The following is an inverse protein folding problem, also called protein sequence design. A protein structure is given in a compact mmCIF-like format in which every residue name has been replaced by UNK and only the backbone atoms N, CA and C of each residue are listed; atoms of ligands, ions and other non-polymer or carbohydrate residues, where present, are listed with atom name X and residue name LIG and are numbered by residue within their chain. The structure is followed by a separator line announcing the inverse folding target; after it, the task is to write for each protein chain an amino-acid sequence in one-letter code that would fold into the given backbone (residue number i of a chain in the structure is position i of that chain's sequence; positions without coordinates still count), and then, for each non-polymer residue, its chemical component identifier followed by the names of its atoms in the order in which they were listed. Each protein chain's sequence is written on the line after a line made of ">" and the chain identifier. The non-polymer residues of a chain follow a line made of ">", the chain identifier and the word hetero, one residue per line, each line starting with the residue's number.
data_IF_829037006314
#
_entry.id   IF_829037006314
#
_cell.length_a   1.000
_cell.length_b   1.000
_cell.length_c   1.000
_cell.angle_alpha   90.00
_cell.angle_beta   90.00
_cell.angle_gamma   90.00
#
_symmetry.space_group_name_H-M   'P 1'
#
loop_
_entity.id
_entity.type
_entity.pdbx_description
1 polymer ?
#
# COMPACT_ATOMS: atom_id res chain seq x y z
N UNK A 1 4.87 10.63 -15.37
CA UNK A 1 4.35 10.74 -14.08
C UNK A 1 4.05 9.80 -13.37
N UNK A 2 3.39 8.52 -13.95
CA UNK A 2 2.97 7.45 -12.95
C UNK A 2 4.25 6.71 -11.89
N UNK A 3 5.29 7.00 -11.85
CA UNK A 3 6.70 6.04 -11.78
C UNK A 3 7.94 6.99 -11.07
N UNK A 4 7.56 8.49 -11.34
CA UNK A 4 9.06 9.74 -11.41
C UNK A 4 9.37 9.57 -9.75
N UNK A 5 8.04 9.60 -8.87
CA UNK A 5 8.41 10.65 -7.26
C UNK A 5 7.88 9.45 -6.30
N UNK A 6 8.41 8.21 -6.06
CA UNK A 6 8.35 7.41 -4.87
C UNK A 6 8.45 8.02 -3.95
N UNK A 7 9.48 9.14 -3.84
CA UNK A 7 10.08 9.52 -2.46
C UNK A 7 8.36 10.41 -2.13
N UNK A 8 7.97 11.50 -2.58
CA UNK A 8 7.36 12.44 -3.08
C UNK A 8 5.72 11.36 -2.66
N UNK A 9 5.22 10.48 -2.54
CA UNK A 9 4.36 9.32 -2.71
C UNK A 9 4.83 8.93 -2.12
N UNK A 10 5.52 8.36 -0.84
CA UNK A 10 6.39 7.60 0.51
C UNK A 10 6.23 8.32 2.04
N UNK A 11 6.67 10.23 1.31
CA UNK A 11 6.22 11.22 2.06
C UNK A 11 4.78 11.55 2.59
N UNK A 12 3.75 11.04 1.61
CA UNK A 12 2.41 11.60 1.66
C UNK A 12 1.41 10.32 2.32
N UNK A 13 1.65 8.88 1.54
CA UNK A 13 1.32 7.94 2.12
C UNK A 13 1.31 7.29 3.22
N UNK A 14 2.91 7.17 3.25
CA UNK A 14 4.02 6.16 4.23
C UNK A 14 4.52 5.26 2.79
N UNK A 15 5.45 4.45 3.50
CA UNK A 15 6.14 3.27 2.86
C UNK A 15 5.38 2.48 2.11
N UNK A 16 5.49 2.10 0.46
CA UNK A 16 4.70 1.16 -0.51
C UNK A 16 4.81 -0.03 0.01
N UNK A 17 5.18 -0.45 1.12
CA UNK A 17 5.46 -1.84 1.35
C UNK A 17 4.13 -1.69 2.70
N UNK A 18 4.68 -0.76 3.33
CA UNK A 18 3.09 -0.59 4.47
C UNK A 18 1.86 -0.36 4.03
N UNK A 19 1.66 0.31 2.68
CA UNK A 19 0.33 0.23 2.32
C UNK A 19 -0.47 -1.26 1.36
N UNK A 20 0.68 -1.73 1.23
CA UNK A 20 0.95 -3.31 0.56
C UNK A 20 0.32 -4.05 1.75
N UNK A 21 1.16 -4.36 2.84
CA UNK A 21 0.12 -5.26 4.08
C UNK A 21 -0.87 -4.56 4.65
N UNK A 22 -1.31 -3.19 4.65
CA UNK A 22 -2.21 -2.87 5.22
C UNK A 22 -3.46 -3.47 4.23
N UNK A 23 -2.95 -3.44 3.09
CA UNK A 23 -4.39 -3.95 1.93
C UNK A 23 -4.37 -5.18 1.96
N UNK A 24 -3.17 -6.13 2.06
CA UNK A 24 -3.47 -7.28 2.05
C UNK A 24 -4.13 -7.75 3.71
N UNK A 25 -4.20 -7.43 4.59
CA UNK A 25 -4.59 -7.48 6.20
C UNK A 25 -6.01 -7.29 6.20
N UNK A 26 -6.46 -5.87 4.97
CA UNK A 26 -7.83 -5.36 5.14
C UNK A 26 -8.79 -6.51 4.40
N UNK A 27 -8.17 -7.21 3.37
CA UNK A 27 -8.36 -8.30 1.89
C UNK A 27 -8.88 -9.80 3.11
N UNK A 28 -7.61 -10.00 3.73
CA UNK A 28 -7.70 -10.69 4.56
C UNK A 28 -8.73 -11.45 5.39
N UNK A 29 -9.41 -9.38 6.61
CA UNK A 29 -9.84 -9.82 7.01
C UNK A 29 -11.32 -9.62 6.52
N UNK A 30 -11.53 -9.24 5.60
CA UNK A 30 -12.58 -9.52 4.79
C UNK A 30 -12.94 -10.84 4.03
N UNK A 31 -12.17 -11.49 4.30
CA UNK A 31 -12.28 -13.18 3.69
C UNK A 31 -12.31 -13.37 2.05
N UNK A 32 -11.65 -12.30 1.33
CA UNK A 32 -11.21 -12.15 -0.31
C UNK A 32 -10.37 -12.76 -0.56
N UNK A 33 -8.97 -13.00 0.20
CA UNK A 33 -8.26 -13.56 0.11
C UNK A 33 -7.99 -15.63 1.22
N UNK A 34 -8.56 -16.21 0.21
CA UNK A 34 -8.57 -17.80 1.01
C UNK A 34 -7.22 -18.82 0.29
#
# INVERSE_FOLDING_TARGET
>A
ELHADTVAFEEKYGSQLELIFRFIDRALAIGVLA
#
